data_IF_301191518847
#
_entry.id   IF_301191518847
#
_cell.length_a   1.000
_cell.length_b   1.000
_cell.length_c   1.000
_cell.angle_alpha   90.00
_cell.angle_beta   90.00
_cell.angle_gamma   90.00
#
_symmetry.space_group_name_H-M   'P 1'
#
loop_
_entity.id
_entity.type
_entity.pdbx_description
1 polymer ?
#
# COMPACT_ATOMS: atom_id res chain seq x y z
N UNK A 1 10.28 -20.72 -4.86
CA UNK A 1 11.84 -20.22 -4.05
C UNK A 1 11.12 -18.50 -3.62
N UNK A 2 10.82 -18.38 -2.72
CA UNK A 2 10.89 -16.82 -1.86
C UNK A 2 11.62 -15.61 -2.38
N UNK A 3 11.47 -15.00 -3.31
CA UNK A 3 12.74 -13.53 -3.46
C UNK A 3 12.99 -13.18 -2.31
N UNK A 4 14.54 -13.28 -2.29
CA UNK A 4 14.44 -12.59 -0.84
C UNK A 4 15.24 -11.37 -1.48
N UNK A 5 14.07 -9.86 -0.46
CA UNK A 5 14.39 -9.00 -0.78
C UNK A 5 15.83 -8.19 -0.78
N UNK A 6 17.01 -7.52 -1.50
CA UNK A 6 17.83 -6.98 -1.02
C UNK A 6 18.46 -6.41 0.19
N UNK A 7 19.23 -6.30 0.85
CA UNK A 7 19.47 -5.96 2.16
C UNK A 7 19.38 -4.17 2.54
N UNK A 8 19.72 -3.64 1.23
CA UNK A 8 19.38 -2.24 1.21
C UNK A 8 17.62 -1.84 1.79
N UNK A 9 17.05 -2.92 0.93
CA UNK A 9 15.61 -2.35 0.75
C UNK A 9 15.36 -3.26 2.03
N UNK A 10 15.12 -3.92 3.00
CA UNK A 10 15.55 -4.33 4.09
C UNK A 10 15.63 -3.19 5.47
N UNK A 11 16.84 -2.96 5.24
CA UNK A 11 17.39 -1.45 6.17
C UNK A 11 16.35 -0.25 5.96
N UNK A 12 16.19 0.07 4.58
CA UNK A 12 15.68 1.18 4.56
C UNK A 12 14.03 0.88 5.18
N UNK A 13 13.68 -0.16 4.87
CA UNK A 13 12.36 -0.48 5.43
C UNK A 13 12.51 -0.35 6.91
N UNK A 14 13.13 -1.04 7.61
CA UNK A 14 13.47 -1.16 9.03
C UNK A 14 13.64 0.14 9.73
N UNK A 15 14.45 1.30 8.91
CA UNK A 15 14.55 2.68 9.55
C UNK A 15 13.35 3.35 9.43
N UNK A 16 13.25 3.67 8.36
CA UNK A 16 11.24 3.94 8.07
C UNK A 16 10.29 3.51 9.24
N UNK A 17 10.55 2.13 10.09
CA UNK A 17 9.03 2.47 11.22
C UNK A 17 9.70 3.25 12.70
N UNK A 18 11.40 3.51 12.12
CA UNK A 18 11.55 4.80 13.51
C UNK A 18 11.23 6.26 13.45
N UNK A 19 11.02 6.43 12.12
CA UNK A 19 11.20 7.85 11.54
C UNK A 19 9.14 8.08 12.12
N UNK A 20 9.18 9.29 12.91
CA UNK A 20 7.64 9.76 13.19
C UNK A 20 6.71 9.72 12.00
N UNK A 21 5.51 9.53 12.07
CA UNK A 21 4.99 9.87 10.98
C UNK A 21 4.41 11.15 11.01
N UNK A 22 4.73 11.67 9.40
CA UNK A 22 4.85 12.96 9.24
C UNK A 22 6.27 13.26 8.66
N UNK A 23 6.92 12.60 8.93
CA UNK A 23 8.09 13.08 8.84
C UNK A 23 8.79 12.10 7.45
N UNK A 24 9.79 12.78 6.35
CA UNK A 24 9.96 12.15 5.12
C UNK A 24 10.72 10.58 5.56
N UNK A 25 9.77 9.43 4.77
CA UNK A 25 10.60 8.09 4.70
C UNK A 25 9.99 7.51 5.83
N UNK A 26 8.96 8.07 6.85
CA UNK A 26 8.27 6.76 7.88
C UNK A 26 7.78 5.79 7.29
N UNK A 27 7.21 4.33 7.71
CA UNK A 27 6.69 3.39 7.48
C UNK A 27 6.21 2.81 8.74
N UNK A 28 4.55 2.39 8.18
CA UNK A 28 3.88 1.55 9.47
C UNK A 28 3.37 0.29 8.66
N UNK A 29 3.90 -0.95 8.96
CA UNK A 29 2.84 -2.41 8.57
C UNK A 29 1.81 -2.56 9.28
N UNK A 30 1.57 -3.51 8.47
CA UNK A 30 0.46 -4.26 9.35
C UNK A 30 0.53 -6.04 8.72
N UNK A 31 0.46 -7.03 9.16
CA UNK A 31 0.06 -8.45 8.75
C UNK A 31 -0.89 -8.87 9.30
N UNK A 32 -1.72 -9.83 8.18
CA UNK A 32 -2.36 -11.03 8.73
C UNK A 32 -1.96 -12.57 8.55
N UNK A 33 -2.05 -12.66 9.65
CA UNK A 33 -1.33 -14.39 10.26
C UNK A 33 -2.49 -15.69 10.51
N UNK A 34 -2.59 -16.57 9.96
CA UNK A 34 -3.59 -17.54 10.22
C UNK A 34 -2.77 -18.03 11.64
N UNK A 35 -3.80 -18.56 12.19
CA UNK A 35 -3.71 -19.29 13.71
C UNK A 35 -2.25 -19.93 14.03
N UNK A 36 -1.82 -20.97 12.79
CA UNK A 36 -0.16 -21.52 12.73
C UNK A 36 0.63 -20.51 12.61
N UNK A 37 0.56 -19.09 12.48
CA UNK A 37 1.70 -18.19 12.10
C UNK A 37 1.93 -17.89 10.75
N UNK A 38 1.44 -18.63 9.61
CA UNK A 38 1.59 -18.53 8.51
C UNK A 38 1.28 -16.80 7.73
N UNK A 39 2.06 -16.27 7.25
CA UNK A 39 1.33 -15.08 6.90
C UNK A 39 0.71 -14.95 5.65
N UNK A 40 -0.33 -14.64 5.69
CA UNK A 40 -1.70 -14.58 4.41
C UNK A 40 -1.29 -13.18 3.87
N UNK A 41 -1.25 -12.34 4.35
CA UNK A 41 -1.11 -10.57 3.47
C UNK A 41 -0.39 -9.92 4.52
N UNK A 42 -0.68 -8.49 3.87
CA UNK A 42 0.16 -7.48 4.01
C UNK A 42 -0.56 -5.88 3.84
N UNK A 43 -0.24 -5.55 4.75
CA UNK A 43 -0.78 -4.20 4.12
C UNK A 43 0.32 -2.65 5.01
N UNK A 44 1.01 -1.77 3.83
CA UNK A 44 1.78 -0.78 4.63
C UNK A 44 1.97 0.40 4.62
N UNK A 45 1.71 1.42 4.99
CA UNK A 45 2.07 2.71 4.85
C UNK A 45 3.08 3.57 5.00
N UNK A 46 3.39 4.50 3.81
CA UNK A 46 5.42 5.41 3.95
C UNK A 46 4.91 6.67 3.60
N UNK A 47 5.79 7.37 4.06
CA UNK A 47 5.42 8.35 3.69
C UNK A 47 6.33 9.05 2.46
N UNK A 48 6.03 10.14 1.77
CA UNK A 48 6.44 10.72 0.97
C UNK A 48 7.81 11.14 0.82
N UNK A 49 8.89 10.99 0.06
CA UNK A 49 9.91 11.49 0.02
C UNK A 49 9.44 13.28 0.38
N UNK A 50 9.11 13.83 -0.56
CA UNK A 50 8.81 15.25 -0.87
C UNK A 50 8.77 15.69 0.74
N UNK A 51 8.99 16.79 1.25
CA UNK A 51 8.97 17.80 2.63
C UNK A 51 7.72 18.37 1.94
N UNK A 52 6.71 18.09 3.22
CA UNK A 52 5.75 19.09 3.50
C UNK A 52 4.25 18.15 2.97
N UNK A 53 4.49 17.03 2.47
CA UNK A 53 3.72 15.76 2.40
C UNK A 53 3.48 14.77 3.28
N UNK A 54 3.35 14.94 4.25
CA UNK A 54 3.52 14.60 5.38
C UNK A 54 2.01 14.30 5.76
N UNK A 55 1.14 14.99 5.22
CA UNK A 55 -0.23 15.01 5.62
C UNK A 55 -1.34 13.34 4.59
N UNK A 56 0.19 12.86 3.89
CA UNK A 56 -0.22 11.47 2.79
C UNK A 56 0.73 10.56 3.32
N UNK A 57 0.17 9.26 2.83
CA UNK A 57 0.45 8.07 3.02
C UNK A 57 0.65 7.27 1.82
N UNK A 58 1.86 6.76 1.60
CA UNK A 58 1.27 5.96 0.11
C UNK A 58 1.22 4.38 1.00
N UNK A 59 0.23 3.58 0.17
CA UNK A 59 -0.37 2.73 0.39
C UNK A 59 0.23 1.44 -0.49
N UNK A 60 0.77 -0.06 0.08
CA UNK A 60 1.49 -0.84 -0.32
C UNK A 60 0.84 -2.41 0.41
N UNK A 61 0.38 -2.88 -0.54
CA UNK A 61 -0.61 -4.30 0.05
C UNK A 61 -0.27 -5.46 -0.84
N UNK A 62 -0.73 -6.83 -0.24
CA UNK A 62 -0.11 -7.77 -0.57
C UNK A 62 -1.37 -9.10 -0.05
N UNK A 63 -1.68 -9.72 -0.88
CA UNK A 63 -2.46 -11.16 -0.12
C UNK A 63 -1.72 -12.11 -0.95
N UNK A 64 -2.02 -13.80 -0.12
CA UNK A 64 -1.26 -14.52 -0.92
C UNK A 64 -2.33 -15.27 -1.73
N UNK A 65 -2.28 -15.55 -2.87
CA UNK A 65 -3.08 -16.17 -3.98
C UNK A 65 -3.59 -16.96 -3.20
N UNK A 66 -3.92 -18.09 -2.40
CA UNK A 66 -4.59 -19.10 -2.21
C UNK A 66 -5.73 -18.16 -0.76
N UNK A 67 -5.44 -17.14 -0.55
CA UNK A 67 -6.42 -16.61 0.29
C UNK A 67 -7.29 -14.97 -0.50
N UNK A 68 -6.76 -15.17 -1.65
CA UNK A 68 -7.60 -14.31 -2.37
C UNK A 68 -9.21 -14.40 -2.81
N UNK A 69 -9.97 -13.37 -2.75
CA UNK A 69 -11.29 -13.60 -2.71
C UNK A 69 -12.17 -13.75 -0.83
N UNK A 70 -11.40 -13.64 -0.72
CA UNK A 70 -12.21 -14.45 0.45
C UNK A 70 -12.26 -12.87 1.93
N UNK A 71 -12.04 -11.49 1.17
CA UNK A 71 -12.19 -10.50 1.58
C UNK A 71 -11.02 -10.11 2.58
N UNK A 72 -10.06 -10.87 2.69
CA UNK A 72 -8.84 -10.25 3.34
C UNK A 72 -7.95 -8.79 3.07
N UNK A 73 -8.12 -8.87 1.75
CA UNK A 73 -7.75 -7.74 1.26
C UNK A 73 -8.04 -6.13 1.36
N UNK A 74 -9.82 -6.48 1.52
CA UNK A 74 -10.81 -5.22 2.29
C UNK A 74 -10.28 -5.49 3.84
N UNK A 75 -10.14 -6.10 3.88
CA UNK A 75 -10.02 -6.13 5.99
C UNK A 75 -8.77 -5.31 6.33
N UNK A 76 -7.61 -5.92 5.54
CA UNK A 76 -6.00 -5.01 5.85
C UNK A 76 -6.70 -3.39 5.15
N UNK A 77 -7.02 -3.09 3.70
CA UNK A 77 -7.00 -2.22 3.57
C UNK A 77 -8.47 -0.94 4.55
N UNK A 78 -9.23 -1.65 5.33
CA UNK A 78 -10.32 -1.23 6.13
C UNK A 78 -9.24 -0.68 7.47
N UNK A 79 -8.15 -1.56 7.72
CA UNK A 79 -7.31 -1.32 8.55
C UNK A 79 -6.30 -0.32 8.55
N UNK A 80 -5.91 -0.59 7.75
CA UNK A 80 -4.75 0.52 7.23
C UNK A 80 -5.30 2.27 7.68
N UNK A 81 -6.92 2.34 6.52
CA UNK A 81 -7.56 3.59 6.90
C UNK A 81 -8.09 3.97 7.99
N UNK A 82 -8.41 3.10 9.18
CA UNK A 82 -9.08 3.25 10.08
C UNK A 82 -7.93 3.95 11.01
N UNK A 83 -6.12 3.31 11.17
CA UNK A 83 -5.22 3.89 11.65
C UNK A 83 -4.79 5.30 11.08
N UNK A 84 -4.94 5.72 9.97
CA UNK A 84 -4.32 6.48 9.14
C UNK A 84 -4.70 7.75 9.43
N UNK A 85 -6.05 7.56 9.42
CA UNK A 85 -7.10 8.64 9.88
C UNK A 85 -7.89 9.01 11.14
N UNK A 86 -6.99 8.56 12.37
CA UNK A 86 -7.15 8.08 13.95
C UNK A 86 -5.52 8.56 14.09
N UNK A 87 -5.02 7.60 14.80
CA UNK A 87 -3.37 7.73 15.32
C UNK A 87 -2.46 7.90 14.22
N UNK A 88 -2.79 8.09 12.75
CA UNK A 88 -1.94 8.62 11.70
C UNK A 88 -2.00 9.75 11.41
N UNK A 89 -2.99 10.29 12.06
CA UNK A 89 -3.23 11.68 11.47
C UNK A 89 -3.03 12.03 10.06
N UNK A 90 -3.21 11.31 9.10
CA UNK A 90 -3.27 11.19 7.70
C UNK A 90 -4.42 11.98 6.93
N UNK A 91 -4.44 13.11 5.85
CA UNK A 91 -6.00 12.96 5.56
C UNK A 91 -5.86 12.33 4.27
N UNK A 92 -5.10 11.98 3.66
CA UNK A 92 -4.84 11.02 2.04
C UNK A 92 -4.17 9.81 2.59
N UNK A 93 -4.26 8.96 1.37
CA UNK A 93 -3.73 7.53 1.25
C UNK A 93 -3.69 7.43 -0.42
N UNK A 94 -2.52 7.64 -0.81
CA UNK A 94 -2.11 7.11 -2.26
C UNK A 94 -1.96 6.22 -2.34
N UNK A 95 -1.88 5.28 -3.61
CA UNK A 95 -1.34 4.08 -4.11
C UNK A 95 -1.40 3.84 -5.69
N UNK A 96 -0.24 3.04 -5.87
CA UNK A 96 -0.12 3.21 -7.35
C UNK A 96 -0.77 1.36 -7.87
N UNK A 97 -0.98 1.66 -8.82
CA UNK A 97 -1.34 -0.20 -9.34
C UNK A 97 -1.21 -0.48 -10.54
N UNK A 98 -0.99 -1.50 -10.86
CA UNK A 98 -0.86 -2.25 -12.13
C UNK A 98 -1.83 -1.96 -12.91
N UNK A 99 -2.05 -0.90 -14.15
CA UNK A 99 -3.00 -1.18 -14.91
C UNK A 99 -4.15 -2.42 -15.35
N UNK A 100 -3.44 -3.33 -15.50
CA UNK A 100 -3.86 -4.75 -15.64
C UNK A 100 -4.28 -5.42 -14.55
N UNK A 101 -4.34 -5.14 -13.42
CA UNK A 101 -4.79 -5.88 -12.12
C UNK A 101 -5.99 -5.08 -11.34
N UNK A 102 -6.95 -5.64 -12.26
CA UNK A 102 -8.69 -5.72 -12.41
C UNK A 102 -8.79 -5.44 -10.82
N UNK A 103 -9.06 -7.34 -10.92
CA UNK A 103 -9.29 -7.11 -9.04
C UNK A 103 -8.63 -6.18 -8.24
N UNK A 104 -7.87 -5.45 -8.15
CA UNK A 104 -7.13 -4.60 -7.53
C UNK A 104 -7.83 -3.37 -7.34
N UNK A 105 -8.14 -2.42 -8.99
CA UNK A 105 -8.57 -1.71 -9.32
C UNK A 105 -10.14 -1.64 -8.42
N UNK A 106 -10.87 -2.76 -9.33
CA UNK A 106 -12.15 -3.31 -8.33
C UNK A 106 -12.28 -2.53 -7.04
N UNK A 107 -11.18 -3.35 -6.37
CA UNK A 107 -11.35 -3.53 -4.96
C UNK A 107 -11.22 -1.88 -4.58
N UNK A 108 -10.05 -0.86 -4.81
CA UNK A 108 -9.74 0.78 -3.99
C UNK A 108 -11.28 1.48 -4.99
N UNK A 109 -11.65 0.71 -6.45
CA UNK A 109 -13.15 1.97 -6.68
C UNK A 109 -13.66 1.76 -5.69
N UNK A 110 -14.51 0.54 -5.05
CA UNK A 110 -15.15 0.23 -4.26
C UNK A 110 -15.24 0.79 -3.05
N UNK A 111 -13.48 1.06 -2.50
CA UNK A 111 -13.48 1.57 -1.09
C UNK A 111 -13.37 3.03 -1.35
N UNK A 112 -13.75 3.69 -2.62
CA UNK A 112 -13.87 5.33 -2.29
C UNK A 112 -12.27 5.77 -3.27
N UNK A 113 -11.36 5.05 -3.66
CA UNK A 113 -10.57 5.50 -4.23
C UNK A 113 -10.46 5.67 -5.83
N UNK A 114 -9.81 7.42 -5.98
CA UNK A 114 -10.35 7.77 -7.44
C UNK A 114 -9.22 7.50 -8.08
N UNK A 115 -9.08 7.85 -9.70
CA UNK A 115 -8.06 8.11 -10.29
C UNK A 115 -7.32 9.31 -10.15
N UNK A 116 -6.11 9.80 -9.87
CA UNK A 116 -5.45 10.40 -9.87
C UNK A 116 -4.09 10.74 -11.18
N UNK A 117 -3.97 9.78 -11.79
CA UNK A 117 -3.14 9.84 -12.78
C UNK A 117 -2.65 8.06 -13.42
N UNK A 118 -1.58 8.43 -14.41
CA UNK A 118 -0.86 6.81 -14.41
C UNK A 118 -0.39 6.89 -15.27
N UNK A 119 1.23 5.92 -15.81
CA UNK A 119 1.80 5.56 -16.77
C UNK A 119 1.92 4.89 -17.26
N UNK A 120 1.59 4.65 -18.57
CA UNK A 120 1.54 4.04 -20.04
C UNK A 120 2.71 3.34 -20.04
N UNK A 121 2.95 2.15 -20.26
CA UNK A 121 4.23 1.45 -20.55
C UNK A 121 5.26 2.02 -19.52
N UNK A 122 5.32 1.87 -18.50
CA UNK A 122 6.16 1.86 -17.28
C UNK A 122 7.18 1.23 -17.26
N UNK A 123 6.90 -0.37 -17.39
CA UNK A 123 7.46 -1.08 -17.29
C UNK A 123 7.36 -2.42 -18.28
N UNK A 124 8.49 -3.20 -18.37
CA UNK A 124 8.80 -3.86 -19.74
C UNK A 124 9.05 -5.43 -18.82
N UNK A 125 8.05 -5.43 -18.69
CA UNK A 125 8.23 -7.94 -18.37
C UNK A 125 8.46 -8.87 -19.25
N UNK A 126 9.36 -9.54 -19.41
CA UNK A 126 9.25 -10.45 -20.02
C UNK A 126 8.54 -10.41 -21.44
N UNK A 127 9.21 -9.08 -21.79
CA UNK A 127 8.22 -8.12 -23.36
C UNK A 127 7.18 -7.93 -23.48
N UNK A 128 6.46 -7.89 -22.27
CA UNK A 128 4.93 -7.12 -22.00
C UNK A 128 5.10 -5.65 -21.21
N UNK A 129 4.43 -4.91 -22.53
CA UNK A 129 4.61 -3.99 -21.70
C UNK A 129 3.21 -3.33 -20.36
N UNK A 130 3.72 -2.79 -19.60
CA UNK A 130 2.76 -2.94 -17.95
C UNK A 130 2.69 -1.19 -17.60
N UNK A 131 1.80 -0.71 -17.84
CA UNK A 131 1.65 0.78 -17.00
C UNK A 131 0.96 0.51 -15.54
N UNK A 132 0.89 1.51 -14.85
CA UNK A 132 0.34 1.63 -13.66
C UNK A 132 -1.29 2.68 -13.61
N UNK A 133 -1.36 2.56 -12.55
CA UNK A 133 -2.33 3.91 -12.47
C UNK A 133 -2.32 4.36 -11.00
N UNK A 134 -2.28 5.53 -10.71
CA UNK A 134 -2.35 6.57 -9.54
C UNK A 134 -3.99 6.77 -9.06
N UNK A 135 -3.93 6.43 -8.13
CA UNK A 135 -5.35 6.53 -7.19
C UNK A 135 -5.25 7.18 -5.69
N UNK A 136 -6.21 8.09 -5.35
CA UNK A 136 -6.25 8.78 -4.28
C UNK A 136 -7.48 8.24 -3.37
N UNK A 137 -7.64 8.57 -1.84
CA UNK A 137 -8.64 8.37 -0.98
C UNK A 137 -8.35 9.67 -0.58
N UNK A 138 -9.21 10.52 0.06
CA UNK A 138 -9.38 11.49 0.87
C UNK A 138 -10.29 11.02 2.39
N UNK A 139 -9.57 10.86 3.46
CA UNK A 139 -9.91 10.52 4.80
C UNK A 139 -10.26 11.26 5.49
N UNK A 140 -12.07 11.13 5.50
CA UNK A 140 -12.84 11.51 6.49
C UNK A 140 -12.04 11.97 7.60
N UNK A 141 -12.59 13.56 8.20
CA UNK A 141 -12.21 14.18 9.16
C UNK A 141 -12.31 13.08 10.68
N UNK A 142 -11.26 13.24 11.24
CA UNK A 142 -11.80 12.22 12.84
C UNK A 142 -12.41 12.83 13.64
#
# INVERSE_FOLDING_TARGET
AQARLPDETRQSFRAGLDIPVGEPGWRCAWIACAADGAILGHVDLRGHAERFAGHRGLLGMGVRRDRRRLGLARRLLAHAEHWAGGDGLLRWIDLRVLSSNEPALALYRRSGYQMTGGTPDMFVVDGQSLGYVAMAKRLAPA
#
